data_IF_047519484986
#
_entry.id   IF_047519484986
#
_cell.length_a   1.000
_cell.length_b   1.000
_cell.length_c   1.000
_cell.angle_alpha   90.00
_cell.angle_beta   90.00
_cell.angle_gamma   90.00
#
_symmetry.space_group_name_H-M   'P 1'
#
loop_
_entity.id
_entity.type
_entity.pdbx_description
1 polymer ?
#
# COMPACT_ATOMS: atom_id res chain seq x y z
N UNK A 1 26.82 2.85 -15.23
CA UNK A 1 25.34 3.04 -15.59
C UNK A 1 24.65 1.81 -14.69
N UNK A 2 24.12 1.41 -13.76
CA UNK A 2 23.63 0.18 -13.16
C UNK A 2 22.47 0.32 -13.77
N UNK A 3 22.06 -0.58 -14.17
CA UNK A 3 20.92 -1.17 -14.74
C UNK A 3 19.75 -1.00 -13.97
N UNK A 4 18.99 -0.05 -13.61
CA UNK A 4 17.60 -0.61 -13.01
C UNK A 4 16.99 -2.04 -13.43
N UNK A 5 17.11 -2.96 -12.95
CA UNK A 5 16.55 -4.36 -13.35
C UNK A 5 15.18 -4.09 -12.72
N UNK A 6 13.66 -4.22 -13.68
CA UNK A 6 12.72 -4.45 -13.86
C UNK A 6 12.51 -4.89 -12.52
N UNK A 7 11.91 -4.33 -11.75
CA UNK A 7 11.29 -5.05 -10.30
C UNK A 7 9.83 -5.83 -10.85
N UNK A 8 10.31 -7.14 -10.80
CA UNK A 8 9.17 -8.26 -10.89
C UNK A 8 8.09 -7.92 -10.38
N UNK A 9 6.99 -7.71 -10.84
CA UNK A 9 6.10 -7.25 -10.56
C UNK A 9 5.05 -7.97 -9.43
N UNK A 10 4.79 -8.05 -8.49
CA UNK A 10 4.53 -8.75 -7.21
C UNK A 10 3.17 -8.96 -7.53
N UNK A 11 2.72 -10.27 -6.88
CA UNK A 11 2.06 -11.38 -8.01
C UNK A 11 0.42 -10.66 -7.23
N UNK A 12 -0.57 -10.84 -7.75
CA UNK A 12 -1.97 -10.23 -7.33
C UNK A 12 -2.12 -11.91 -6.19
N UNK A 13 -2.98 -10.98 -5.92
CA UNK A 13 -3.45 -12.01 -4.42
C UNK A 13 -3.96 -13.07 -4.55
N UNK A 14 -4.81 -14.02 -5.84
CA UNK A 14 -4.80 -15.22 -6.24
C UNK A 14 -3.51 -16.14 -6.54
N UNK A 15 -2.87 -15.06 -7.36
CA UNK A 15 -1.67 -16.28 -7.66
C UNK A 15 -0.60 -16.05 -6.74
N UNK A 16 -0.65 -15.24 -5.48
CA UNK A 16 0.03 -15.40 -4.33
C UNK A 16 -0.45 -16.31 -3.47
N UNK A 17 -1.80 -16.08 -3.10
CA UNK A 17 -2.87 -17.36 -2.49
C UNK A 17 -2.29 -18.81 -3.02
N UNK A 18 -2.10 -18.68 -4.52
CA UNK A 18 -2.12 -20.11 -4.56
C UNK A 18 -0.80 -21.05 -5.04
N UNK A 19 0.04 -20.04 -4.88
CA UNK A 19 1.16 -20.96 -4.93
C UNK A 19 1.53 -21.22 -3.04
N UNK A 20 0.77 -19.86 -2.29
CA UNK A 20 1.53 -20.17 -1.21
C UNK A 20 0.69 -21.81 -0.24
N UNK A 21 -0.83 -21.83 -1.05
CA UNK A 21 -1.47 -22.79 -0.90
C UNK A 21 -0.83 -24.20 -1.34
N UNK A 22 -0.39 -24.29 -2.86
CA UNK A 22 0.30 -25.53 -3.07
C UNK A 22 1.76 -26.29 -2.37
N UNK A 23 2.64 -25.01 -1.78
CA UNK A 23 3.65 -24.96 -0.72
C UNK A 23 3.09 -25.61 0.42
N UNK A 24 1.46 -26.14 0.74
CA UNK A 24 1.23 -26.54 2.09
C UNK A 24 1.49 -28.07 1.49
N UNK A 25 1.41 -28.80 2.62
CA UNK A 25 1.55 -30.06 2.22
C UNK A 25 0.01 -30.60 2.50
N UNK A 26 -0.08 -32.12 1.92
CA UNK A 26 -1.82 -33.13 2.15
C UNK A 26 -2.27 -32.43 3.18
N UNK A 27 -1.90 -32.78 4.49
CA UNK A 27 -1.98 -33.14 6.28
C UNK A 27 -2.75 -31.74 6.38
N UNK A 28 -2.38 -30.16 5.44
CA UNK A 28 -3.02 -29.05 5.59
C UNK A 28 -4.32 -28.65 5.03
N UNK A 29 -4.36 -28.80 3.74
CA UNK A 29 -5.49 -29.10 2.82
C UNK A 29 -6.58 -29.73 3.35
N UNK A 30 -6.65 -30.96 4.04
CA UNK A 30 -7.44 -32.12 4.52
C UNK A 30 -8.23 -31.44 5.85
N UNK A 31 -7.15 -30.41 6.58
CA UNK A 31 -7.60 -30.04 8.00
C UNK A 31 -8.23 -28.03 7.89
N UNK A 32 -7.88 -27.61 6.75
CA UNK A 32 -8.05 -26.62 6.51
C UNK A 32 -9.31 -26.19 5.20
N UNK A 33 -10.38 -25.80 5.10
CA UNK A 33 -11.32 -25.38 4.27
C UNK A 33 -10.34 -23.80 2.91
N UNK A 34 -10.68 -24.30 2.04
CA UNK A 34 -9.99 -23.01 1.27
C UNK A 34 -10.67 -21.60 1.50
N UNK A 35 -11.73 -21.40 1.83
CA UNK A 35 -12.27 -20.09 2.36
C UNK A 35 -11.34 -19.83 3.61
N UNK A 36 -11.76 -20.61 4.64
CA UNK A 36 -10.77 -19.84 5.65
C UNK A 36 -9.06 -19.97 5.62
N UNK A 37 -8.86 -20.56 4.77
CA UNK A 37 -7.51 -20.20 4.19
C UNK A 37 -6.99 -18.87 3.53
N UNK A 38 -8.19 -18.80 2.78
CA UNK A 38 -7.68 -16.84 2.17
C UNK A 38 -7.98 -16.52 2.89
N UNK A 39 -8.89 -16.55 3.98
CA UNK A 39 -9.07 -15.79 4.91
C UNK A 39 -7.80 -15.30 5.57
N UNK A 40 -7.27 -15.74 6.63
CA UNK A 40 -6.07 -16.30 6.98
C UNK A 40 -4.71 -15.63 6.09
N UNK A 41 -4.81 -16.01 5.40
CA UNK A 41 -3.19 -15.46 4.14
C UNK A 41 -3.64 -14.09 3.77
N UNK A 42 -4.89 -13.85 3.51
CA UNK A 42 -5.41 -12.12 3.68
C UNK A 42 -4.56 -10.90 4.29
N UNK A 43 -4.47 -11.18 5.80
CA UNK A 43 -3.88 -10.41 6.49
C UNK A 43 -2.27 -10.44 6.47
N UNK A 44 -1.54 -11.78 6.40
CA UNK A 44 -0.14 -11.92 6.00
C UNK A 44 -0.17 -11.22 4.56
N UNK A 45 -0.79 -11.59 3.57
CA UNK A 45 -0.66 -10.76 2.26
C UNK A 45 -0.53 -9.72 2.07
N UNK A 46 -1.30 -8.43 2.68
CA UNK A 46 -1.52 -7.21 3.25
C UNK A 46 -0.44 -6.66 3.73
N UNK A 47 -0.02 -7.49 4.55
CA UNK A 47 0.98 -6.99 6.16
C UNK A 47 2.65 -7.56 4.71
N UNK A 48 2.70 -8.31 4.08
CA UNK A 48 4.01 -8.78 3.36
C UNK A 48 3.73 -7.96 1.97
N UNK A 49 2.60 -7.90 1.56
CA UNK A 49 2.99 -6.29 0.08
C UNK A 49 3.42 -5.39 0.73
N UNK A 50 3.28 -4.87 1.72
CA UNK A 50 3.61 -3.40 2.03
C UNK A 50 5.06 -3.44 3.16
N UNK A 51 5.59 -4.68 2.96
CA UNK A 51 7.05 -4.42 3.64
C UNK A 51 7.66 -4.26 3.17
N UNK A 52 8.06 -3.70 1.79
CA UNK A 52 8.80 -2.61 0.67
C UNK A 52 8.14 -1.29 0.96
N UNK A 53 7.17 -0.97 1.27
CA UNK A 53 6.80 0.62 1.17
C UNK A 53 6.84 0.85 3.24
N UNK A 54 7.36 1.96 2.73
CA UNK A 54 7.29 2.66 4.31
C UNK A 54 6.26 3.53 4.57
N UNK A 55 5.62 3.80 5.79
CA UNK A 55 4.86 4.52 5.97
C UNK A 55 5.40 5.86 6.22
N UNK A 56 4.62 6.97 5.27
CA UNK A 56 4.88 8.75 5.24
C UNK A 56 3.72 9.44 5.99
N UNK A 57 3.69 9.96 7.02
CA UNK A 57 2.57 11.33 7.18
C UNK A 57 3.06 12.54 6.95
N UNK A 58 2.05 13.01 6.18
CA UNK A 58 2.08 14.25 6.08
C UNK A 58 0.76 15.48 6.47
N UNK A 59 1.81 16.43 6.84
CA UNK A 59 0.71 17.39 7.52
C UNK A 59 0.54 18.45 6.21
N UNK A 60 -0.82 18.87 6.19
CA UNK A 60 -1.17 19.61 5.05
C UNK A 60 -2.68 20.64 5.75
N UNK A 61 -2.33 22.11 6.10
CA UNK A 61 -2.91 22.67 6.93
C UNK A 61 -3.14 22.18 8.15
N UNK A 62 -4.62 21.34 8.11
CA UNK A 62 -5.44 21.51 9.56
C UNK A 62 -5.47 19.26 9.33
N UNK A 63 -5.38 18.64 8.03
CA UNK A 63 -5.62 17.71 7.53
C UNK A 63 -3.58 17.09 8.04
N UNK A 64 -4.29 15.54 8.49
CA UNK A 64 -3.38 14.40 8.78
C UNK A 64 -3.15 13.09 7.39
N UNK A 65 -2.16 13.33 6.64
CA UNK A 65 -2.28 12.61 5.73
C UNK A 65 -1.37 11.09 5.89
N UNK A 66 -1.60 9.93 6.00
CA UNK A 66 -1.01 8.75 6.01
C UNK A 66 -0.88 7.98 5.04
N UNK A 67 0.22 7.59 4.18
CA UNK A 67 0.38 7.44 3.08
C UNK A 67 1.38 5.78 3.24
N UNK A 68 1.24 5.16 2.18
CA UNK A 68 2.21 3.48 2.18
C UNK A 68 2.97 3.82 0.94
N UNK A 69 4.13 4.12 0.87
CA UNK A 69 4.64 4.20 -0.39
C UNK A 69 6.34 4.06 -0.42
N UNK A 70 6.90 3.80 -2.17
CA UNK A 70 7.73 2.91 -2.25
C UNK A 70 9.22 3.77 -1.83
N UNK A 71 8.93 5.17 -1.23
CA UNK A 71 9.73 6.01 -1.40
C UNK A 71 9.41 7.39 -0.97
N UNK A 72 9.84 8.56 -0.43
CA UNK A 72 9.28 9.35 -0.10
C UNK A 72 8.90 10.24 -1.12
N UNK A 73 9.37 10.35 -2.59
CA UNK A 73 8.59 11.28 -3.64
C UNK A 73 7.31 10.62 -4.12
N UNK A 74 7.43 9.23 -4.04
CA UNK A 74 5.94 8.64 -4.09
C UNK A 74 4.86 8.79 -2.99
N UNK A 75 5.39 8.95 -1.72
CA UNK A 75 4.67 9.44 -0.77
C UNK A 75 3.99 10.78 -0.95
N UNK A 76 4.93 11.56 -1.33
CA UNK A 76 4.36 13.15 -1.57
C UNK A 76 3.54 13.44 -2.43
N UNK A 77 3.63 12.45 -3.78
CA UNK A 77 2.53 12.75 -4.92
C UNK A 77 1.29 11.70 -4.17
N UNK A 78 1.11 10.80 -4.05
CA UNK A 78 -0.36 10.15 -3.41
C UNK A 78 -0.63 10.54 -1.95
N UNK A 79 0.05 11.57 -0.90
CA UNK A 79 -0.21 12.60 -0.07
C UNK A 79 -1.21 13.49 -0.64
N UNK A 80 -0.43 14.54 -2.21
CA UNK A 80 -1.15 15.41 -2.59
C UNK A 80 -2.28 14.70 -2.96
N UNK A 81 -2.37 13.71 -3.99
CA UNK A 81 -3.87 13.46 -4.39
C UNK A 81 -4.66 13.13 -3.83
N UNK A 82 -4.52 12.54 -2.47
CA UNK A 82 -5.55 12.73 -1.36
C UNK A 82 -5.66 13.86 -0.60
N UNK A 83 -4.97 14.76 -0.92
CA UNK A 83 -5.22 16.17 -0.34
C UNK A 83 -6.02 17.31 -1.25
N UNK A 84 -6.12 16.54 -2.23
CA UNK A 84 -6.91 17.51 -3.35
C UNK A 84 -8.10 16.92 -3.47
N UNK A 85 -8.03 15.33 -3.49
CA UNK A 85 -9.47 14.51 -3.02
C UNK A 85 -10.75 14.88 -1.75
N UNK A 86 -9.58 15.39 -0.82
CA UNK A 86 -10.52 16.13 0.65
C UNK A 86 -10.54 17.14 0.07
N UNK A 87 -9.89 18.21 -0.22
CA UNK A 87 -10.23 19.62 -0.50
C UNK A 87 -11.59 19.97 -1.34
N UNK A 88 -11.66 18.77 -2.67
CA UNK A 88 -12.63 18.76 -3.28
C UNK A 88 -13.82 18.35 -2.31
N UNK A 89 -14.13 17.17 -2.20
CA UNK A 89 -14.93 16.67 -1.11
C UNK A 89 -15.59 18.02 -0.17
N UNK A 90 -14.92 18.57 0.04
CA UNK A 90 -15.29 19.78 1.29
C UNK A 90 -15.31 21.35 0.84
N UNK A 91 -15.53 21.14 -0.79
CA UNK A 91 -15.06 22.66 -1.22
C UNK A 91 -14.10 23.79 -1.30
N UNK A 92 -13.16 23.11 -0.80
CA UNK A 92 -11.93 23.93 -0.90
C UNK A 92 -10.80 23.98 -1.79
N UNK A 93 -10.54 24.98 -2.29
CA UNK A 93 -9.66 25.43 -3.01
C UNK A 93 -7.92 25.39 -2.85
N UNK A 94 -7.46 24.68 -3.71
CA UNK A 94 -6.07 24.55 -3.40
C UNK A 94 -5.50 25.89 -3.95
N UNK A 95 -4.60 25.93 -3.37
CA UNK A 95 -4.28 27.28 -3.51
C UNK A 95 -2.68 26.88 -4.39
N UNK A 96 -2.35 28.56 -4.91
CA UNK A 96 -1.89 28.73 -6.42
C UNK A 96 -0.51 27.91 -6.57
N UNK A 97 0.40 28.25 -5.09
CA UNK A 97 1.94 27.06 -4.68
C UNK A 97 1.44 25.64 -4.38
N UNK A 98 0.27 25.17 -4.73
CA UNK A 98 -0.12 23.85 -4.36
C UNK A 98 -0.30 23.53 -2.55
N UNK A 99 0.03 22.52 -1.95
CA UNK A 99 0.13 21.91 -0.71
C UNK A 99 1.45 21.79 -0.45
N UNK A 100 2.05 22.61 0.73
CA UNK A 100 2.72 22.35 1.75
C UNK A 100 2.46 21.77 2.18
N UNK A 101 3.34 20.14 1.82
CA UNK A 101 3.26 19.07 2.88
C UNK A 101 4.74 19.01 3.92
N UNK A 102 4.10 18.86 5.27
CA UNK A 102 5.08 18.94 6.19
C UNK A 102 5.37 17.37 6.52
N UNK A 103 6.33 16.83 6.68
CA UNK A 103 6.41 15.87 6.94
C UNK A 103 6.39 15.59 8.45
N UNK A 104 5.35 14.75 9.45
CA UNK A 104 5.26 14.37 10.56
C UNK A 104 5.83 13.15 11.23
N UNK A 105 6.09 13.76 12.24
CA UNK A 105 6.70 12.48 12.86
C UNK A 105 5.07 11.62 13.60
#
# INVERSE_FOLDING_TARGET
MLDRTSRTAKPNFETAFRKWWQAQGPNFENRVNISLAKKLFRAGYASGRRADTDRYIFAVGRFRITVWADGLLDAKRKATAEADLRAAKRGWKRTKTGWVLKEGL
#
